data_IF_804521386721
#
_entry.id   IF_804521386721
#
_cell.length_a   1.000
_cell.length_b   1.000
_cell.length_c   1.000
_cell.angle_alpha   90.00
_cell.angle_beta   90.00
_cell.angle_gamma   90.00
#
_symmetry.space_group_name_H-M   'P 1'
#
loop_
_entity.id
_entity.type
_entity.pdbx_description
1 polymer ?
#
# COMPACT_ATOMS: atom_id res chain seq x y z
N UNK A 1 -94.23 15.14 16.71
CA UNK A 1 -94.23 14.34 17.75
C UNK A 1 -92.97 13.76 17.23
N UNK A 2 -91.60 13.53 18.08
CA UNK A 2 -90.47 13.43 17.95
C UNK A 2 -89.59 13.52 16.48
N UNK A 3 -88.44 13.45 16.94
CA UNK A 3 -87.80 14.07 17.23
C UNK A 3 -85.67 14.26 16.77
N UNK A 4 -84.81 14.63 16.77
CA UNK A 4 -83.18 14.15 16.42
C UNK A 4 -83.17 13.36 14.84
N UNK A 5 -81.64 14.30 14.04
CA UNK A 5 -80.31 13.96 14.56
C UNK A 5 -79.74 12.97 13.67
N UNK A 6 -78.11 12.82 13.71
CA UNK A 6 -77.39 13.59 13.51
C UNK A 6 -76.44 12.90 12.49
N UNK A 7 -75.77 13.59 11.01
CA UNK A 7 -74.70 13.69 10.82
C UNK A 7 -73.72 12.40 10.25
N UNK A 8 -72.99 12.77 9.16
CA UNK A 8 -71.33 11.85 8.59
C UNK A 8 -71.63 11.56 7.68
N UNK A 9 -70.93 11.68 6.09
CA UNK A 9 -70.04 11.02 5.54
C UNK A 9 -69.85 9.94 5.22
N UNK A 10 -69.40 10.17 3.14
CA UNK A 10 -67.98 9.35 2.81
C UNK A 10 -68.65 8.34 2.21
N UNK A 11 -68.63 7.70 0.83
CA UNK A 11 -67.38 6.51 -0.01
C UNK A 11 -66.78 7.51 -1.40
N UNK A 12 -65.72 7.25 -0.76
CA UNK A 12 -64.58 7.27 -2.07
C UNK A 12 -64.44 5.82 -2.96
N UNK A 13 -64.09 6.01 -4.58
CA UNK A 13 -63.91 4.61 -4.38
C UNK A 13 -63.37 4.49 -5.96
N UNK A 14 -61.54 4.78 -5.45
CA UNK A 14 -60.63 4.31 -6.82
C UNK A 14 -61.05 4.70 -8.45
N UNK A 15 -60.20 5.25 -8.95
CA UNK A 15 -59.40 4.72 -9.98
C UNK A 15 -58.00 5.04 -10.12
N UNK A 16 -57.22 3.87 -10.16
CA UNK A 16 -55.74 3.76 -9.88
C UNK A 16 -54.95 3.58 -10.81
N UNK A 17 -54.40 3.95 -11.63
CA UNK A 17 -53.61 3.97 -12.65
C UNK A 17 -52.97 5.09 -13.09
N UNK A 18 -52.57 6.00 -12.77
CA UNK A 18 -51.43 7.48 -13.01
C UNK A 18 -50.42 6.64 -12.55
N UNK A 19 -50.47 6.53 -10.94
CA UNK A 19 -48.99 7.04 -10.11
C UNK A 19 -47.75 6.51 -9.85
N UNK A 20 -48.08 5.04 -10.51
CA UNK A 20 -46.33 4.14 -10.70
C UNK A 20 -45.54 4.21 -10.67
N UNK A 21 -45.56 5.07 -11.81
CA UNK A 21 -44.68 5.10 -13.08
C UNK A 21 -43.76 6.32 -12.92
N UNK A 22 -43.99 7.07 -11.88
CA UNK A 22 -43.50 8.26 -11.45
C UNK A 22 -42.38 7.75 -10.64
N UNK A 23 -42.79 7.31 -9.87
CA UNK A 23 -42.19 6.74 -8.66
C UNK A 23 -40.37 5.96 -9.10
N UNK A 24 -40.46 5.23 -10.00
CA UNK A 24 -39.93 4.40 -10.60
C UNK A 24 -38.56 5.44 -11.22
N UNK A 25 -38.77 6.94 -12.31
CA UNK A 25 -37.81 7.62 -12.59
C UNK A 25 -37.36 8.32 -11.31
N UNK A 26 -37.74 8.72 -9.92
CA UNK A 26 -37.54 8.76 -8.88
C UNK A 26 -36.34 8.22 -8.14
N UNK A 27 -36.49 7.35 -7.97
CA UNK A 27 -35.35 6.50 -6.88
C UNK A 27 -34.12 6.20 -7.98
N UNK A 28 -34.06 5.95 -9.58
CA UNK A 28 -32.69 5.89 -10.01
C UNK A 28 -32.33 7.25 -10.34
N UNK A 29 -32.74 8.12 -9.97
CA UNK A 29 -31.76 9.78 -10.43
C UNK A 29 -31.19 10.23 -8.95
N UNK A 30 -31.26 9.61 -7.56
CA UNK A 30 -30.67 9.35 -5.96
C UNK A 30 -29.56 8.27 -6.71
N UNK A 31 -29.30 7.40 -7.19
CA UNK A 31 -27.58 7.28 -7.64
C UNK A 31 -26.54 7.63 -8.75
N UNK A 32 -27.21 8.46 -9.12
CA UNK A 32 -26.20 9.15 -10.03
C UNK A 32 -25.50 10.79 -9.63
N UNK A 33 -25.65 10.69 -8.41
CA UNK A 33 -24.60 11.18 -7.32
C UNK A 33 -23.29 10.06 -7.18
N UNK A 34 -22.75 9.88 -8.23
CA UNK A 34 -21.50 9.34 -7.95
C UNK A 34 -20.43 9.84 -7.35
N UNK A 35 -20.23 9.54 -6.17
CA UNK A 35 -18.76 9.93 -5.10
C UNK A 35 -17.84 10.13 -6.12
N UNK A 36 -17.09 11.11 -6.83
CA UNK A 36 -16.20 11.53 -7.34
C UNK A 36 -15.24 11.69 -5.92
N UNK A 37 -14.90 10.40 -5.75
CA UNK A 37 -14.22 10.31 -4.50
C UNK A 37 -12.68 11.26 -5.33
N UNK A 38 -12.48 12.54 -4.49
CA UNK A 38 -11.58 13.49 -4.43
C UNK A 38 -10.66 12.82 -3.42
N UNK A 39 -9.99 11.73 -4.08
CA UNK A 39 -8.71 11.42 -3.46
C UNK A 39 -7.97 12.86 -3.14
N UNK A 40 -7.49 12.78 -1.51
CA UNK A 40 -7.03 14.05 -1.06
C UNK A 40 -5.84 13.84 -1.96
N UNK A 41 -5.41 15.25 -1.96
CA UNK A 41 -4.25 15.70 -2.54
C UNK A 41 -2.77 15.26 -1.82
N UNK A 42 -2.43 14.10 -1.35
CA UNK A 42 -1.79 13.75 -0.58
C UNK A 42 -0.20 14.27 -1.28
N UNK A 43 -0.02 15.98 -1.28
CA UNK A 43 1.33 16.48 -1.01
C UNK A 43 2.12 16.07 -0.25
N UNK A 44 2.73 14.50 -0.01
CA UNK A 44 3.39 13.83 0.38
C UNK A 44 4.80 13.75 -0.96
N UNK A 45 5.47 13.75 -0.60
CA UNK A 45 6.44 13.19 -1.60
C UNK A 45 6.96 11.59 -1.98
N UNK A 46 6.54 10.62 -3.22
CA UNK A 46 6.54 9.52 -3.48
C UNK A 46 8.30 9.31 -3.31
N UNK A 47 8.53 8.03 -2.98
CA UNK A 47 10.13 7.92 -2.38
C UNK A 47 10.11 6.32 -2.78
N UNK A 48 11.73 6.00 -3.58
CA UNK A 48 11.94 4.74 -3.80
C UNK A 48 13.24 4.83 -3.05
N UNK A 49 13.40 3.76 -1.86
CA UNK A 49 14.55 3.64 -0.86
C UNK A 49 15.64 2.10 -1.74
N UNK A 50 16.79 2.88 -2.33
CA UNK A 50 17.56 1.89 -2.58
C UNK A 50 19.05 1.88 -1.08
N UNK A 51 18.83 0.64 -0.93
CA UNK A 51 20.00 0.27 0.21
C UNK A 51 21.00 -1.08 0.05
N UNK A 52 21.84 -1.30 0.51
CA UNK A 52 22.85 -2.52 0.75
C UNK A 52 22.56 -2.91 1.69
N UNK A 53 21.72 -2.54 2.75
CA UNK A 53 21.22 -2.76 3.62
C UNK A 53 21.68 -3.97 4.44
N UNK A 54 22.67 -4.04 5.39
CA UNK A 54 23.41 -5.11 5.77
C UNK A 54 22.27 -6.62 6.32
N UNK A 55 23.09 -7.87 6.81
CA UNK A 55 22.29 -8.62 7.77
C UNK A 55 22.19 -7.78 9.02
N UNK A 56 20.41 -8.08 9.63
CA UNK A 56 20.22 -7.44 10.94
C UNK A 56 20.36 -8.96 11.77
N UNK A 57 20.79 -8.84 13.20
CA UNK A 57 21.75 -7.59 13.94
C UNK A 57 23.21 -7.55 13.14
N UNK A 58 23.13 -6.28 12.92
CA UNK A 58 24.61 -5.69 12.47
C UNK A 58 25.99 -6.71 13.20
N UNK A 59 26.58 -7.05 12.21
CA UNK A 59 27.95 -7.67 13.23
C UNK A 59 29.00 -7.38 12.40
N UNK A 60 29.40 -7.01 11.35
CA UNK A 60 30.60 -6.86 10.71
C UNK A 60 30.39 -6.15 9.01
N UNK A 61 29.38 -4.80 9.17
CA UNK A 61 29.01 -3.95 8.23
C UNK A 61 28.83 -2.51 9.22
N UNK A 62 28.88 -1.22 8.33
CA UNK A 62 28.49 0.07 8.82
C UNK A 62 26.84 -0.42 9.21
N UNK A 63 26.88 0.16 10.39
CA UNK A 63 25.39 0.49 10.65
C UNK A 63 24.71 1.84 10.19
N UNK A 64 24.96 2.55 9.57
CA UNK A 64 24.40 3.66 9.27
C UNK A 64 23.68 3.41 8.08
N UNK A 65 23.44 2.22 7.61
CA UNK A 65 21.97 2.07 6.62
C UNK A 65 21.40 1.02 7.65
N UNK A 66 21.08 0.96 8.61
CA UNK A 66 20.42 0.30 9.29
C UNK A 66 19.60 2.02 10.91
N UNK A 67 21.06 2.53 10.63
CA UNK A 67 20.17 4.17 11.50
C UNK A 67 19.20 4.81 10.39
N UNK A 68 19.89 5.62 8.97
CA UNK A 68 18.98 5.86 8.32
C UNK A 68 18.15 5.35 8.05
N UNK A 69 17.38 3.67 8.18
CA UNK A 69 16.38 3.14 7.60
C UNK A 69 15.58 3.14 9.00
N UNK A 70 15.91 3.45 10.05
CA UNK A 70 15.05 3.18 11.29
C UNK A 70 14.57 4.69 11.06
N UNK A 71 14.88 5.60 11.14
CA UNK A 71 15.23 7.02 10.90
C UNK A 71 13.95 7.21 9.44
N UNK A 72 14.04 6.58 8.68
CA UNK A 72 13.13 6.99 7.27
C UNK A 72 11.70 6.40 8.05
N UNK A 73 11.98 5.30 8.46
CA UNK A 73 10.51 4.42 9.04
C UNK A 73 10.07 5.39 10.00
N UNK A 74 10.88 6.19 10.92
CA UNK A 74 10.07 7.20 11.30
C UNK A 74 9.39 8.51 11.12
N UNK A 75 9.78 8.53 10.07
CA UNK A 75 9.74 9.85 8.89
C UNK A 75 8.23 9.42 7.56
N UNK A 76 7.96 7.57 8.02
CA UNK A 76 7.27 7.42 6.84
C UNK A 76 5.68 7.71 6.23
N UNK A 77 5.05 8.79 7.43
CA UNK A 77 3.74 9.19 7.58
C UNK A 77 3.87 10.37 6.70
N UNK A 78 5.24 11.00 6.68
CA UNK A 78 5.76 12.08 5.52
C UNK A 78 5.70 11.73 3.60
N UNK A 79 5.87 10.76 3.55
CA UNK A 79 6.10 10.26 2.34
C UNK A 79 5.06 9.07 2.21
N UNK A 80 4.83 9.13 0.93
CA UNK A 80 4.23 7.97 0.33
C UNK A 80 5.69 6.89 -0.66
N UNK A 81 5.63 5.83 0.05
CA UNK A 81 6.75 5.02 0.00
C UNK A 81 6.47 3.69 -0.75
N UNK A 82 6.77 3.61 -2.22
CA UNK A 82 6.57 2.95 -3.71
C UNK A 82 7.43 1.49 -3.48
N UNK A 83 8.70 1.98 -3.05
CA UNK A 83 9.65 0.94 -2.77
C UNK A 83 10.68 0.65 -1.88
N UNK A 84 11.17 -0.06 -1.37
CA UNK A 84 11.91 -0.39 -0.66
C UNK A 84 12.87 -1.07 -1.02
N UNK A 85 14.14 -1.25 -1.59
CA UNK A 85 15.09 -2.03 -2.01
C UNK A 85 16.03 -2.46 -2.15
N UNK A 86 16.38 -3.51 -2.20
CA UNK A 86 17.40 -4.57 -1.44
C UNK A 86 18.35 -4.27 -2.90
N UNK A 87 19.72 -3.55 -2.89
CA UNK A 87 20.79 -3.44 -3.45
C UNK A 87 22.09 -4.11 -3.12
N UNK A 88 23.21 -4.11 -3.69
CA UNK A 88 24.36 -4.92 -3.58
C UNK A 88 25.70 -2.94 -3.58
N UNK A 89 26.35 -2.50 -2.51
CA UNK A 89 27.10 -1.23 -3.14
C UNK A 89 28.41 -1.77 -3.64
N UNK A 90 28.85 -3.16 -3.32
CA UNK A 90 30.18 -3.67 -4.09
C UNK A 90 30.48 -5.15 -4.47
N UNK A 91 31.26 -5.00 -5.01
CA UNK A 91 31.46 -6.61 -5.83
C UNK A 91 31.93 -7.68 -4.87
N UNK A 92 31.17 -8.45 -4.20
CA UNK A 92 31.34 -8.85 -3.40
C UNK A 92 30.04 -9.31 -2.13
N UNK A 93 29.31 -8.05 -1.75
CA UNK A 93 28.28 -8.12 -0.94
C UNK A 93 26.78 -8.80 -1.58
N UNK A 94 25.66 -9.21 -0.76
CA UNK A 94 25.23 -10.14 -1.17
C UNK A 94 23.71 -9.40 -0.87
N UNK A 95 22.73 -8.36 -1.68
CA UNK A 95 21.61 -7.89 -1.69
C UNK A 95 20.72 -8.91 -0.95
N UNK A 96 20.09 -8.89 0.21
CA UNK A 96 19.01 -9.82 0.65
C UNK A 96 17.94 -9.13 0.69
N UNK A 97 17.05 -9.70 0.30
CA UNK A 97 15.41 -9.06 0.71
C UNK A 97 14.97 -9.13 2.09
N UNK A 98 15.37 -10.68 2.69
CA UNK A 98 15.16 -10.65 4.41
C UNK A 98 15.53 -9.67 4.83
N UNK A 99 16.94 -9.07 4.51
CA UNK A 99 17.44 -7.96 5.68
C UNK A 99 16.61 -6.61 5.97
N UNK A 100 16.01 -6.20 4.88
CA UNK A 100 14.97 -5.19 5.08
C UNK A 100 13.69 -5.76 5.42
N UNK A 101 13.18 -6.78 5.23
CA UNK A 101 12.23 -7.54 6.00
C UNK A 101 12.42 -7.43 7.47
N UNK A 102 13.77 -7.96 8.09
CA UNK A 102 14.46 -7.69 9.49
C UNK A 102 13.91 -6.81 10.35
N UNK A 103 13.87 -5.64 9.51
CA UNK A 103 13.94 -4.16 10.11
C UNK A 103 12.26 -3.87 9.97
N UNK A 104 11.57 -4.13 9.30
CA UNK A 104 9.89 -4.17 9.14
C UNK A 104 9.67 -4.94 10.22
N UNK A 105 9.87 -5.90 10.39
CA UNK A 105 9.63 -6.43 11.80
C UNK A 105 9.92 -6.27 13.31
N UNK A 106 10.81 -5.33 13.22
CA UNK A 106 11.26 -4.36 14.29
C UNK A 106 10.01 -3.53 14.76
N UNK A 107 9.89 -2.94 13.32
CA UNK A 107 8.69 -1.94 12.97
C UNK A 107 7.25 -2.26 13.27
N UNK A 108 6.89 -3.05 12.75
CA UNK A 108 5.39 -3.92 13.43
C UNK A 108 5.76 -3.78 14.93
N UNK A 109 6.51 -3.97 15.97
CA UNK A 109 6.36 -3.83 17.12
C UNK A 109 5.93 -2.42 17.65
N UNK A 110 6.20 -1.41 16.97
CA UNK A 110 5.68 -0.08 17.24
C UNK A 110 5.26 0.81 16.14
N UNK A 111 4.83 0.29 15.12
CA UNK A 111 3.83 1.00 14.01
C UNK A 111 2.18 0.77 14.75
N UNK A 112 1.71 0.32 15.76
CA UNK A 112 0.22 0.30 15.95
C UNK A 112 0.68 1.89 17.28
N UNK A 113 1.75 1.85 17.94
CA UNK A 113 1.99 3.38 18.75
C UNK A 113 2.47 4.91 17.95
N UNK A 114 2.86 4.39 17.00
CA UNK A 114 2.73 5.27 15.98
C UNK A 114 1.89 5.75 14.97
N UNK A 115 0.50 5.28 15.18
CA UNK A 115 -0.50 5.10 14.12
C UNK A 115 -1.42 6.14 15.49
N UNK A 116 -0.66 5.81 16.88
CA UNK A 116 -2.11 6.52 17.54
C UNK A 116 -1.87 8.06 17.69
N UNK A 117 -0.24 8.02 17.09
CA UNK A 117 -0.07 9.59 16.66
C UNK A 117 -0.33 10.63 15.19
N UNK A 118 -0.20 9.93 14.85
CA UNK A 118 -0.75 10.17 13.58
C UNK A 118 -1.22 8.94 12.35
N UNK A 119 -2.33 8.72 11.81
CA UNK A 119 -2.33 7.67 11.16
C UNK A 119 -2.22 7.81 9.99
N UNK A 120 -1.12 8.50 9.23
CA UNK A 120 -0.64 8.67 7.60
C UNK A 120 0.54 7.49 8.33
N UNK A 121 1.13 7.47 9.77
CA UNK A 121 1.84 6.13 9.44
C UNK A 121 1.43 4.69 8.52
N UNK A 122 2.24 3.88 8.11
CA UNK A 122 2.00 2.92 7.28
C UNK A 122 1.96 1.66 8.35
N UNK A 123 1.06 0.16 7.86
CA UNK A 123 1.32 -1.01 8.57
C UNK A 123 2.96 -1.29 8.37
N UNK A 124 2.94 -2.31 8.87
CA UNK A 124 4.22 -3.07 8.41
C UNK A 124 4.12 -3.88 7.70
N UNK A 125 2.91 -4.49 7.19
CA UNK A 125 1.89 -5.14 6.20
C UNK A 125 2.44 -4.26 4.88
N UNK A 126 1.94 -3.26 5.00
CA UNK A 126 1.67 -2.20 3.81
C UNK A 126 3.13 -2.01 3.24
N UNK A 127 4.51 -1.76 4.49
CA UNK A 127 5.90 -1.44 3.75
C UNK A 127 6.11 -2.79 3.39
N UNK A 128 5.92 -3.94 3.27
CA UNK A 128 6.37 -5.61 3.13
C UNK A 128 6.01 -5.60 1.90
N UNK A 129 4.68 -5.16 1.47
CA UNK A 129 4.21 -5.16 -0.39
C UNK A 129 5.28 -3.99 -1.01
N UNK A 130 5.77 -3.07 -0.61
CA UNK A 130 6.83 -2.23 -0.71
C UNK A 130 8.41 -2.99 -1.09
N UNK A 131 8.53 -4.04 -0.52
CA UNK A 131 9.74 -4.57 -0.41
C UNK A 131 10.15 -5.16 -1.76
N UNK A 132 10.77 -4.39 -3.26
CA UNK A 132 11.45 -5.16 -3.79
C UNK A 132 12.60 -5.48 -3.82
N UNK A 133 13.21 -6.76 -4.51
CA UNK A 133 14.37 -6.96 -4.88
C UNK A 133 15.24 -6.65 -6.28
N UNK A 134 16.35 -6.18 -6.71
CA UNK A 134 16.99 -6.10 -7.83
C UNK A 134 17.60 -7.27 -8.36
N UNK A 135 17.03 -7.50 -9.15
CA UNK A 135 17.87 -9.32 -9.71
C UNK A 135 19.15 -8.99 -10.10
N UNK A 136 20.18 -9.78 -9.25
CA UNK A 136 21.29 -9.77 -9.26
C UNK A 136 21.72 -10.09 -10.90
N UNK A 137 22.36 -9.29 -11.68
CA UNK A 137 23.07 -9.07 -13.21
C UNK A 137 24.13 -10.57 -12.82
N UNK A 138 23.10 -11.63 -13.18
CA UNK A 138 24.19 -13.09 -13.38
C UNK A 138 25.19 -12.91 -14.59
N UNK A 139 26.49 -12.58 -14.16
CA UNK A 139 27.82 -12.50 -14.88
C UNK A 139 28.29 -13.94 -15.50
N UNK A 140 27.39 -13.64 -17.14
CA UNK A 140 27.32 -14.13 -18.05
C UNK A 140 28.57 -14.00 -18.45
N UNK A 141 30.07 -14.34 -18.11
CA UNK A 141 31.30 -13.70 -18.49
C UNK A 141 32.56 -14.85 -17.70
N UNK A 142 31.77 -15.56 -16.67
CA UNK A 142 33.21 -16.81 -15.88
C UNK A 142 33.08 -18.09 -16.44
N UNK A 143 31.85 -18.55 -17.53
CA UNK A 143 32.22 -19.58 -18.57
C UNK A 143 32.81 -19.79 -19.49
N UNK A 144 33.65 -18.20 -20.32
CA UNK A 144 34.56 -18.34 -21.36
C UNK A 144 36.12 -18.61 -20.86
N UNK A 145 36.52 -18.73 -19.61
CA UNK A 145 37.54 -18.75 -19.08
C UNK A 145 38.46 -20.17 -18.89
N UNK A 146 37.16 -21.09 -18.82
CA UNK A 146 37.55 -22.70 -18.67
C UNK A 146 37.88 -23.26 -20.04
N UNK A 147 38.04 -22.38 -20.92
CA UNK A 147 38.13 -23.14 -22.35
C UNK A 147 39.29 -23.15 -23.41
N UNK A 148 40.68 -22.84 -23.01
CA UNK A 148 42.05 -22.85 -23.05
C UNK A 148 42.55 -23.55 -22.58
N UNK A 149 42.77 -24.97 -23.20
CA UNK A 149 43.94 -25.50 -23.09
C UNK A 149 45.31 -25.49 -23.90
N UNK A 150 46.32 -25.13 -23.28
CA UNK A 150 47.21 -24.52 -23.61
C UNK A 150 48.20 -26.10 -23.81
N UNK A 151 48.08 -26.86 -25.41
CA UNK A 151 49.05 -27.72 -25.50
C UNK A 151 50.39 -27.43 -25.48
N UNK A 152 51.32 -28.05 -24.91
CA UNK A 152 52.67 -27.76 -24.97
C UNK A 152 52.81 -28.34 -26.38
N UNK A 153 53.92 -27.49 -26.88
CA UNK A 153 54.78 -28.10 -28.22
C UNK A 153 55.95 -28.24 -27.82
N UNK A 154 57.10 -29.40 -27.96
CA UNK A 154 58.31 -29.73 -27.68
C UNK A 154 59.28 -29.04 -28.79
#
# INVERSE_FOLDING_TARGET
MHIQMNQRTSRYFNSLSGFLVSLLVFFDAGKLAAQEQQQPDDNRLRVIVTSDFPPFPVTNSDPDDVQSMVRFLLYSNEFDVEGLIASAGTYGMVAEKKNILAVLDEYDKVDENLRKHDPKYPTADAMDLCVRFTLRRQSRALESSKGIRRHSFT
#
